data_IF_205317643567
#
_entry.id   IF_205317643567
#
_cell.length_a   1.000
_cell.length_b   1.000
_cell.length_c   1.000
_cell.angle_alpha   90.00
_cell.angle_beta   90.00
_cell.angle_gamma   90.00
#
_symmetry.space_group_name_H-M   'P 1'
#
loop_
_entity.id
_entity.type
_entity.pdbx_description
1 polymer ?
#
# COMPACT_ATOMS: atom_id res chain seq x y z
N UNK A 1 -11.27 1.21 -24.40
CA UNK A 1 -11.28 1.68 -22.62
C UNK A 1 -10.28 0.43 -21.92
N UNK A 2 -9.12 0.61 -21.71
CA UNK A 2 -7.85 0.26 -20.99
C UNK A 2 -8.19 -0.48 -19.38
N UNK A 3 -8.12 -1.69 -19.76
CA UNK A 3 -8.13 -2.46 -18.49
C UNK A 3 -7.40 -2.05 -17.12
N UNK A 4 -7.92 -1.82 -16.18
CA UNK A 4 -7.06 -1.41 -14.87
C UNK A 4 -6.15 -2.56 -14.26
N UNK A 5 -4.71 -1.74 -14.76
CA UNK A 5 -3.79 -3.16 -14.40
C UNK A 5 -4.37 -4.05 -13.17
N UNK A 6 -4.45 -5.60 -13.07
CA UNK A 6 -4.12 -6.49 -12.02
C UNK A 6 -5.65 -6.30 -10.93
N UNK A 7 -6.30 -7.46 -10.66
CA UNK A 7 -7.12 -7.89 -9.42
C UNK A 7 -6.59 -7.78 -8.71
N UNK A 8 -5.97 -7.33 -7.72
CA UNK A 8 -4.94 -7.45 -6.53
C UNK A 8 -5.05 -8.70 -5.65
N UNK A 9 -6.31 -8.88 -6.12
CA UNK A 9 -7.08 -11.10 -5.57
C UNK A 9 -5.88 -12.11 -6.98
N UNK A 10 -5.94 -11.51 -7.34
CA UNK A 10 -4.69 -12.41 -9.10
C UNK A 10 -3.33 -13.00 -8.37
N UNK A 11 -2.85 -11.26 -7.42
CA UNK A 11 -1.84 -11.68 -6.74
C UNK A 11 -1.93 -12.71 -5.40
N UNK A 12 -1.20 -13.68 -5.73
CA UNK A 12 -1.69 -14.64 -4.60
C UNK A 12 -1.30 -14.31 -3.16
N UNK A 13 -2.27 -14.42 -2.36
CA UNK A 13 -2.86 -13.76 -1.02
C UNK A 13 -1.55 -14.04 -0.12
N UNK A 14 -0.39 -15.45 -0.29
CA UNK A 14 0.24 -16.23 0.07
C UNK A 14 1.76 -15.33 -0.55
N UNK A 15 1.72 -14.29 -1.13
CA UNK A 15 2.88 -13.64 -2.32
C UNK A 15 3.74 -12.86 -1.20
N UNK A 16 5.03 -13.63 -0.89
CA UNK A 16 5.43 -12.86 0.09
C UNK A 16 6.28 -11.63 -0.63
N UNK A 17 6.24 -10.50 0.05
CA UNK A 17 6.52 -8.67 -0.20
C UNK A 17 8.19 -8.77 -0.35
N UNK A 18 9.02 -9.64 0.34
CA UNK A 18 10.17 -9.97 0.50
C UNK A 18 10.80 -11.24 0.51
N UNK A 19 12.14 -11.99 -0.05
CA UNK A 19 12.96 -13.03 0.27
C UNK A 19 13.00 -13.33 1.65
N UNK A 20 12.81 -13.98 1.91
CA UNK A 20 13.58 -14.88 3.34
C UNK A 20 14.62 -14.21 3.68
N UNK A 21 14.81 -13.90 4.91
CA UNK A 21 16.59 -13.15 4.83
C UNK A 21 16.51 -11.51 4.57
N UNK A 22 16.00 -10.94 4.10
CA UNK A 22 15.95 -9.58 4.07
C UNK A 22 15.58 -9.26 5.16
N UNK A 23 16.22 -7.63 5.49
CA UNK A 23 16.69 -7.01 6.53
C UNK A 23 14.87 -6.74 6.76
N UNK A 24 14.66 -5.96 7.78
CA UNK A 24 13.47 -5.58 8.45
C UNK A 24 13.21 -4.37 7.59
N UNK A 25 14.24 -3.20 7.36
CA UNK A 25 13.68 -1.80 6.78
C UNK A 25 13.54 -2.33 5.22
N UNK A 26 14.17 -3.34 4.54
CA UNK A 26 14.00 -3.46 3.13
C UNK A 26 12.32 -4.40 3.10
N UNK A 27 11.96 -5.31 3.94
CA UNK A 27 10.91 -5.40 4.03
C UNK A 27 9.70 -4.54 4.38
N UNK A 28 10.07 -4.02 4.92
CA UNK A 28 8.79 -2.56 5.74
C UNK A 28 8.59 -1.67 4.11
N UNK A 29 10.21 -1.02 3.68
CA UNK A 29 9.91 -0.36 2.44
C UNK A 29 9.02 -1.24 1.20
N UNK A 30 9.58 -2.36 1.05
CA UNK A 30 8.11 -3.24 0.58
C UNK A 30 6.70 -3.20 0.26
N UNK A 31 7.17 -3.59 1.86
CA UNK A 31 5.33 -3.10 2.46
C UNK A 31 4.73 -1.77 2.11
N UNK A 32 5.60 -0.62 2.36
CA UNK A 32 4.51 0.23 1.93
C UNK A 32 4.56 0.19 0.13
N UNK A 33 5.59 0.06 -0.07
CA UNK A 33 5.22 0.21 -1.54
C UNK A 33 4.36 -0.72 -2.24
N UNK A 34 3.68 -1.56 -1.92
CA UNK A 34 2.75 -3.00 -1.99
C UNK A 34 0.95 -1.83 -1.32
N UNK A 35 1.56 -0.99 -0.19
CA UNK A 35 0.24 -0.60 0.51
C UNK A 35 -0.22 0.44 -0.93
N UNK A 36 0.49 1.29 -1.09
CA UNK A 36 0.71 2.38 -2.18
C UNK A 36 0.02 1.95 -3.55
N UNK A 37 0.69 0.62 -4.05
CA UNK A 37 -0.18 0.14 -5.28
C UNK A 37 -1.70 -0.29 -5.03
N UNK A 38 -1.89 -0.97 -4.17
CA UNK A 38 -2.95 -1.02 -3.81
C UNK A 38 -3.86 0.28 -3.44
N UNK A 39 -3.55 1.01 -2.94
CA UNK A 39 -4.35 2.62 -2.73
C UNK A 39 -4.56 2.96 -4.21
N UNK A 40 -3.45 3.22 -5.08
CA UNK A 40 -3.55 3.60 -5.91
C UNK A 40 -5.18 2.87 -7.31
N UNK A 41 -4.81 1.57 -6.70
CA UNK A 41 -5.89 0.40 -7.67
C UNK A 41 -6.87 0.82 -6.88
N UNK A 42 -7.17 1.22 -5.79
CA UNK A 42 -9.01 1.04 -5.50
C UNK A 42 -9.32 2.57 -5.75
N UNK A 43 -8.69 3.61 -5.70
CA UNK A 43 -8.78 5.09 -6.32
C UNK A 43 -9.39 4.84 -7.63
N UNK A 44 -8.47 4.25 -8.19
CA UNK A 44 -8.98 4.47 -10.08
C UNK A 44 -9.99 3.04 -10.30
N UNK A 45 -10.70 2.53 -9.37
CA UNK A 45 -11.89 1.97 -9.51
C UNK A 45 -13.10 3.42 -9.10
N UNK A 46 -12.74 3.93 -8.21
CA UNK A 46 -14.18 5.22 -8.03
C UNK A 46 -14.61 5.13 -7.17
N UNK A 47 -15.91 5.17 -7.43
CA UNK A 47 -17.09 5.07 -6.18
C UNK A 47 -17.91 4.03 -6.09
N UNK A 48 -17.28 3.20 -6.65
CA UNK A 48 -17.88 1.35 -6.45
C UNK A 48 -17.91 1.03 -5.22
N UNK A 49 -18.92 0.62 -4.32
CA UNK A 49 -18.79 0.49 -2.69
C UNK A 49 -17.77 -0.53 -2.97
N UNK A 50 -16.67 -0.37 -2.48
CA UNK A 50 -15.26 -1.49 -2.10
C UNK A 50 -15.83 -0.41 -0.69
N UNK A 51 -15.52 -1.65 0.92
CA UNK A 51 -15.60 -1.25 2.07
C UNK A 51 -14.87 -0.23 2.31
N UNK A 52 -15.73 1.02 2.61
CA UNK A 52 -14.70 2.17 3.31
C UNK A 52 -13.87 2.08 4.17
N UNK A 53 -14.30 1.16 5.00
CA UNK A 53 -13.42 1.22 6.44
C UNK A 53 -11.82 -0.09 5.73
N UNK A 54 -11.91 -0.49 4.89
CA UNK A 54 -10.68 -1.16 4.09
C UNK A 54 -10.06 -0.29 3.52
N UNK A 55 -10.14 0.85 2.47
CA UNK A 55 -9.62 2.29 2.11
C UNK A 55 -8.72 2.91 3.04
N UNK A 56 -9.13 2.95 4.22
CA UNK A 56 -8.72 3.96 5.15
C UNK A 56 -8.10 3.16 6.31
N UNK A 57 -8.29 1.95 6.25
CA UNK A 57 -7.30 1.16 7.01
C UNK A 57 -6.00 0.91 6.11
N UNK A 58 -6.12 0.93 4.78
CA UNK A 58 -4.47 0.98 4.21
C UNK A 58 -4.07 2.40 4.11
N UNK A 59 -4.95 2.97 3.95
CA UNK A 59 -4.20 4.42 4.11
C UNK A 59 -3.54 4.94 5.68
N UNK A 60 -4.15 4.11 6.60
CA UNK A 60 -3.78 4.20 7.98
C UNK A 60 -2.61 3.72 8.34
N UNK A 61 -2.37 2.21 7.63
CA UNK A 61 -1.22 1.06 7.55
C UNK A 61 0.36 2.02 6.21
N UNK A 62 -0.21 2.68 5.51
CA UNK A 62 0.69 3.44 4.60
C UNK A 62 1.71 4.45 5.27
N UNK A 63 0.58 5.25 6.44
CA UNK A 63 1.19 5.94 7.34
C UNK A 63 1.91 5.70 8.30
N UNK A 64 1.03 4.43 9.15
CA UNK A 64 2.29 3.84 10.44
C UNK A 64 3.47 3.59 10.16
N UNK A 65 3.35 2.54 8.73
CA UNK A 65 4.91 2.36 8.16
C UNK A 65 5.79 3.20 7.69
N UNK A 66 5.72 4.46 6.93
CA UNK A 66 6.27 5.18 6.86
C UNK A 66 6.98 6.21 7.88
N UNK A 67 6.03 6.66 8.91
CA UNK A 67 6.58 6.95 10.19
C UNK A 67 7.13 6.08 10.97
N UNK A 68 7.02 4.70 11.12
CA UNK A 68 7.81 3.88 11.72
C UNK A 68 9.31 3.72 10.90
N UNK A 69 9.27 3.77 9.49
CA UNK A 69 10.52 3.94 8.76
C UNK A 69 11.40 5.02 9.10
N UNK A 70 10.64 6.35 9.11
CA UNK A 70 11.27 7.68 9.12
C UNK A 70 11.97 7.76 10.83
N UNK A 71 11.40 7.17 11.32
CA UNK A 71 12.37 7.23 13.22
C UNK A 71 13.39 6.48 13.46
N UNK A 72 13.58 5.33 12.66
CA UNK A 72 14.64 4.54 12.47
C UNK A 72 15.60 5.09 11.32
N UNK A 73 15.55 6.02 11.07
CA UNK A 73 16.54 6.83 9.77
C UNK A 73 16.95 5.92 8.73
N UNK A 74 15.67 5.46 8.12
CA UNK A 74 14.93 5.20 6.74
C UNK A 74 14.88 6.16 5.83
N UNK A 75 14.82 6.52 4.40
CA UNK A 75 14.39 7.72 3.71
C UNK A 75 12.64 6.84 3.04
N UNK A 76 11.43 7.60 3.82
CA UNK A 76 10.44 6.56 3.63
C UNK A 76 9.21 7.93 3.42
N UNK A 77 8.22 8.12 2.16
CA UNK A 77 7.37 8.68 2.21
C UNK A 77 6.32 8.04 1.96
N UNK A 78 4.73 8.13 2.88
CA UNK A 78 3.24 7.90 2.46
C UNK A 78 3.30 8.61 0.86
N UNK A 79 2.48 8.31 0.14
CA UNK A 79 1.80 9.74 -1.19
C UNK A 79 1.61 10.15 -0.78
N UNK A 80 1.72 11.46 -1.10
CA UNK A 80 0.89 12.44 -1.42
C UNK A 80 -0.74 12.64 -1.64
N UNK A 81 -1.95 12.21 -1.17
CA UNK A 81 -2.88 12.30 -2.15
C UNK A 81 -3.75 12.86 -1.35
N UNK A 82 -4.44 13.65 -2.00
CA UNK A 82 -5.33 14.62 -1.83
C UNK A 82 -6.15 14.18 -0.91
N UNK A 83 -6.99 14.65 0.52
CA UNK A 83 -8.11 14.36 1.38
C UNK A 83 -9.20 14.84 0.77
N UNK A 84 -10.14 13.34 0.45
CA UNK A 84 -11.34 14.22 0.22
C UNK A 84 -11.93 14.58 1.22
N UNK A 85 -12.56 15.58 1.11
CA UNK A 85 -13.14 16.67 1.99
C UNK A 85 -14.74 16.16 2.24
#
# INVERSE_FOLDING_TARGET
>A
MTRPPGNSLDAAQDERVVDPGADLAAGLQALLARIAEELDFNDAKGTAPYRLGMHDGLRFAEDAVAELLRRHGHEAAATERPVDA
#
